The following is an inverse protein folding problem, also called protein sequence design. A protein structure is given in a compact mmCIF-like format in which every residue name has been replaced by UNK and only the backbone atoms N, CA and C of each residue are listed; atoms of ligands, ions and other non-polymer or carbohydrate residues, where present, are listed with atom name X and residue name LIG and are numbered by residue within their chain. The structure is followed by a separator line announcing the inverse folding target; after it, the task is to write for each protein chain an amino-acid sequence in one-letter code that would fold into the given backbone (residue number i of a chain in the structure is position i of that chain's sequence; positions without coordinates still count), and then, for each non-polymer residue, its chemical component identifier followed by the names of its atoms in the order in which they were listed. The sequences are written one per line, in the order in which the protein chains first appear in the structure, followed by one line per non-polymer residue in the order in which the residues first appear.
data_IF_551983514592
#
_entry.id   IF_551983514592
#
_cell.length_a   1.000
_cell.length_b   1.000
_cell.length_c   1.000
_cell.angle_alpha   90.00
_cell.angle_beta   90.00
_cell.angle_gamma   90.00
#
_symmetry.space_group_name_H-M   'P 1'
#
loop_
_entity.id
_entity.type
_entity.pdbx_description
1 polymer ?
#
# COMPACT_ATOMS: atom_id res chain seq x y z
N UNK A 1 3.15 11.52 -79.24
CA UNK A 1 2.48 11.76 -78.14
C UNK A 1 3.69 11.05 -76.58
N UNK A 2 4.13 11.80 -76.22
CA UNK A 2 4.91 11.72 -74.44
C UNK A 2 4.39 11.90 -73.83
N UNK A 3 4.08 11.55 -72.24
CA UNK A 3 4.54 11.52 -70.96
C UNK A 3 4.77 10.95 -70.02
N UNK A 4 6.03 10.22 -69.58
CA UNK A 4 5.57 9.43 -68.24
C UNK A 4 5.31 10.74 -66.92
N UNK A 5 5.41 9.99 -65.73
CA UNK A 5 5.27 11.24 -64.48
C UNK A 5 6.42 10.19 -63.33
N UNK A 6 7.01 10.77 -63.26
CA UNK A 6 8.07 10.82 -62.09
C UNK A 6 7.49 10.57 -60.51
N UNK A 7 7.44 10.18 -59.74
CA UNK A 7 7.26 10.47 -57.74
C UNK A 7 7.74 11.38 -57.47
N UNK A 8 7.05 11.56 -56.02
CA UNK A 8 7.54 12.35 -55.08
C UNK A 8 6.99 12.93 -54.14
N UNK A 9 6.91 12.35 -52.97
CA UNK A 9 7.28 12.37 -51.25
C UNK A 9 5.20 12.78 -50.89
N UNK A 10 4.87 11.51 -50.47
CA UNK A 10 4.12 12.01 -49.13
C UNK A 10 4.52 12.36 -48.21
N UNK A 11 4.28 13.04 -47.66
CA UNK A 11 4.13 13.71 -46.14
C UNK A 11 3.52 12.96 -45.12
N UNK A 12 5.07 11.96 -44.38
CA UNK A 12 4.58 11.36 -43.53
C UNK A 12 4.20 12.13 -42.28
N UNK A 13 2.88 12.40 -41.72
CA UNK A 13 2.43 12.54 -40.18
C UNK A 13 3.29 12.05 -39.18
N UNK A 14 4.39 12.83 -38.84
CA UNK A 14 4.63 11.63 -37.26
C UNK A 14 3.51 11.75 -36.36
N UNK A 15 3.11 10.74 -35.96
CA UNK A 15 2.18 10.18 -34.65
C UNK A 15 2.95 10.87 -33.94
N UNK A 16 1.72 11.86 -32.53
CA UNK A 16 1.64 12.15 -31.19
C UNK A 16 2.57 11.18 -30.47
N UNK A 17 3.47 11.78 -29.67
CA UNK A 17 3.77 10.79 -28.19
C UNK A 17 2.63 10.47 -27.26
N UNK A 18 2.90 9.04 -27.47
CA UNK A 18 1.73 8.96 -25.98
C UNK A 18 1.37 9.70 -25.13
N UNK A 19 0.15 9.79 -24.75
CA UNK A 19 -0.10 10.71 -23.13
C UNK A 19 0.16 9.61 -22.79
N UNK A 20 1.04 9.46 -21.81
CA UNK A 20 0.80 9.07 -20.09
C UNK A 20 -0.20 9.67 -19.36
N UNK A 21 -0.62 9.05 -19.72
CA UNK A 21 -2.60 9.92 -18.89
C UNK A 21 -2.22 9.75 -17.04
N UNK A 22 -1.80 10.96 -17.01
CA UNK A 22 -1.99 11.27 -15.37
C UNK A 22 -3.44 11.50 -15.00
N UNK A 23 -3.61 10.11 -14.47
CA UNK A 23 -5.17 10.56 -13.78
C UNK A 23 -5.46 11.40 -12.81
N UNK A 24 -6.25 12.19 -13.56
CA UNK A 24 -6.96 13.44 -12.88
C UNK A 24 -7.34 13.17 -11.43
N UNK A 25 -7.27 14.26 -10.26
CA UNK A 25 -7.70 14.03 -9.13
C UNK A 25 -9.21 13.58 -8.70
N UNK A 26 -9.89 13.85 -9.70
CA UNK A 26 -11.50 13.56 -9.71
C UNK A 26 -11.30 11.68 -9.76
N UNK A 27 -10.58 11.29 -10.73
CA UNK A 27 -10.57 9.64 -10.90
C UNK A 27 -10.19 9.17 -9.85
N UNK A 28 -9.19 9.83 -8.77
CA UNK A 28 -8.33 9.45 -7.59
C UNK A 28 -9.61 9.22 -6.87
N UNK A 29 -10.03 10.34 -6.52
CA UNK A 29 -11.47 10.34 -5.30
C UNK A 29 -12.80 9.39 -5.54
N UNK A 30 -12.49 9.11 -6.92
CA UNK A 30 -13.65 8.53 -7.74
C UNK A 30 -13.06 6.58 -7.08
N UNK A 31 -11.91 6.44 -7.31
CA UNK A 31 -11.12 4.98 -7.48
C UNK A 31 -11.35 4.73 -5.70
N UNK A 32 -11.34 5.80 -4.76
CA UNK A 32 -11.14 5.32 -3.20
C UNK A 32 -13.05 5.26 -2.68
N UNK A 33 -13.58 5.99 -3.41
CA UNK A 33 -15.00 5.52 -3.16
C UNK A 33 -15.38 4.18 -3.42
N UNK A 34 -15.11 4.02 -4.66
CA UNK A 34 -15.33 2.13 -4.95
C UNK A 34 -14.64 1.54 -4.20
N UNK A 35 -13.25 1.80 -3.78
CA UNK A 35 -12.97 1.00 -2.44
C UNK A 35 -13.25 0.61 -1.22
N UNK A 36 -13.87 1.71 -0.59
CA UNK A 36 -14.59 1.95 0.37
C UNK A 36 -16.04 0.97 0.00
N UNK A 37 -16.62 1.28 -0.81
CA UNK A 37 -17.82 0.45 -1.10
C UNK A 37 -17.26 -0.91 -1.41
N UNK A 38 -16.45 -1.86 -2.02
CA UNK A 38 -15.84 -2.66 -1.96
C UNK A 38 -15.24 -3.21 -0.55
N UNK A 39 -14.82 -2.60 0.48
CA UNK A 39 -14.70 -2.89 2.15
C UNK A 39 -15.46 -3.09 2.57
N UNK A 40 -16.76 -2.37 2.45
CA UNK A 40 -17.81 -2.24 3.33
C UNK A 40 -18.80 -3.85 3.28
N UNK A 41 -18.76 -4.15 1.75
CA UNK A 41 -19.63 -5.13 1.44
C UNK A 41 -18.74 -6.19 1.96
N UNK A 42 -17.27 -6.33 1.86
CA UNK A 42 -16.63 -7.53 2.59
C UNK A 42 -17.07 -7.53 4.03
N UNK A 43 -16.94 -6.55 4.61
CA UNK A 43 -17.02 -6.34 5.82
C UNK A 43 -18.60 -6.86 6.34
N UNK A 44 -19.41 -6.30 5.19
CA UNK A 44 -21.28 -7.03 5.76
C UNK A 44 -20.95 -8.32 5.71
N UNK A 45 -19.99 -8.71 4.51
CA UNK A 45 -20.08 -10.32 4.18
C UNK A 45 -19.76 -11.31 5.64
N UNK A 46 -19.08 -10.33 5.91
CA UNK A 46 -18.22 -11.16 7.57
C UNK A 46 -19.29 -11.05 8.85
N UNK A 47 -19.87 -9.89 8.89
CA UNK A 47 -20.91 -10.00 9.83
C UNK A 47 -22.34 -11.03 9.53
N UNK A 48 -22.09 -11.81 8.41
CA UNK A 48 -23.66 -12.52 8.03
C UNK A 48 -22.95 -13.85 8.47
N UNK A 49 -21.97 -14.77 8.66
CA UNK A 49 -21.36 -15.60 8.70
C UNK A 49 -21.77 -16.20 9.92
N UNK A 50 -22.14 -15.22 11.28
CA UNK A 50 -22.96 -15.63 12.60
C UNK A 50 -23.90 -15.24 13.06
N UNK A 51 -25.30 -15.24 13.49
CA UNK A 51 -26.13 -14.90 13.72
C UNK A 51 -25.61 -14.19 15.58
N UNK A 52 -25.55 -12.72 15.78
CA UNK A 52 -25.04 -12.60 16.79
C UNK A 52 -26.26 -12.69 18.32
N UNK A 53 -24.92 -13.11 19.22
CA UNK A 53 -25.21 -13.84 20.93
C UNK A 53 -25.13 -11.82 20.58
N UNK A 54 -26.36 -11.09 21.47
CA UNK A 54 -26.40 -10.00 21.88
C UNK A 54 -25.20 -9.94 23.46
N UNK A 55 -24.38 -9.20 22.84
CA UNK A 55 -23.35 -8.82 24.21
C UNK A 55 -23.81 -6.83 24.54
N UNK A 56 -23.68 -6.93 25.49
CA UNK A 56 -24.32 -5.82 26.64
C UNK A 56 -23.28 -4.33 25.46
N UNK A 57 -24.60 -3.16 25.85
CA UNK A 57 -23.67 -1.97 25.53
C UNK A 57 -23.20 -1.65 26.35
N UNK A 58 -21.78 -0.47 26.08
CA UNK A 58 -21.33 0.69 27.09
C UNK A 58 -20.38 -0.23 27.73
N UNK A 59 -19.06 -0.56 27.50
CA UNK A 59 -18.01 -0.13 28.89
C UNK A 59 -17.88 1.05 28.94
N UNK A 60 -18.46 2.20 29.43
CA UNK A 60 -17.84 3.30 30.27
C UNK A 60 -16.79 3.29 30.87
N UNK A 61 -15.57 3.54 30.95
CA UNK A 61 -14.85 4.33 32.55
C UNK A 61 -13.86 4.99 31.60
N UNK A 62 -13.97 6.34 31.23
CA UNK A 62 -13.03 7.56 31.53
C UNK A 62 -13.85 8.31 32.25
N UNK A 63 -13.52 8.69 33.34
CA UNK A 63 -14.33 9.56 34.10
C UNK A 63 -14.33 11.25 33.22
N UNK A 64 -14.67 11.23 32.03
CA UNK A 64 -15.05 12.95 31.17
C UNK A 64 -15.96 13.74 31.94
N UNK A 65 -14.77 14.45 32.37
CA UNK A 65 -15.88 15.43 33.30
C UNK A 65 -17.02 16.70 32.41
N UNK A 66 -18.03 16.68 32.17
CA UNK A 66 -18.84 17.17 31.74
C UNK A 66 -18.61 19.21 31.06
N UNK A 67 -17.36 18.98 32.13
CA UNK A 67 -16.66 20.44 31.78
C UNK A 67 -16.01 20.33 30.92
N UNK A 68 -15.42 19.36 30.51
CA UNK A 68 -14.15 19.39 29.36
C UNK A 68 -14.27 20.01 27.96
N UNK A 69 -13.08 21.28 27.60
CA UNK A 69 -13.63 22.35 26.56
C UNK A 69 -14.61 21.52 24.87
N UNK A 70 -13.92 19.62 24.88
CA UNK A 70 -14.29 19.49 23.60
C UNK A 70 -14.88 18.05 23.69
N UNK A 71 -15.68 18.02 24.91
CA UNK A 71 -17.03 17.19 25.45
C UNK A 71 -17.66 16.28 24.33
N UNK A 72 -18.18 16.89 23.36
CA UNK A 72 -19.13 17.09 22.32
C UNK A 72 -18.64 15.78 21.70
N UNK A 73 -16.97 15.95 20.91
CA UNK A 73 -16.31 14.93 20.58
C UNK A 73 -15.44 13.85 20.99
N UNK A 74 -15.03 14.15 22.57
CA UNK A 74 -14.45 13.24 23.48
C UNK A 74 -15.34 12.33 23.86
N UNK A 75 -16.64 12.62 24.59
CA UNK A 75 -17.45 11.42 24.68
C UNK A 75 -17.20 10.42 23.58
N UNK A 76 -17.25 10.38 22.65
CA UNK A 76 -17.33 9.34 21.87
C UNK A 76 -16.08 8.24 21.80
N UNK A 77 -14.98 8.88 22.61
CA UNK A 77 -13.57 8.11 22.29
C UNK A 77 -13.10 7.52 21.08
N UNK A 78 -12.77 8.10 20.32
CA UNK A 78 -12.47 8.29 19.32
C UNK A 78 -10.67 8.29 19.46
N UNK A 79 -10.55 9.40 20.02
CA UNK A 79 -8.93 9.09 20.51
C UNK A 79 -8.93 8.84 22.16
N UNK A 80 -7.72 8.42 22.41
CA UNK A 80 -7.79 8.19 23.89
C UNK A 80 -5.89 7.39 24.11
N UNK A 81 -5.44 7.85 25.15
CA UNK A 81 -4.06 7.81 25.31
C UNK A 81 -4.31 6.17 26.31
N UNK A 82 -3.41 5.73 25.73
CA UNK A 82 -3.73 4.18 25.83
C UNK A 82 -1.87 3.66 26.66
N UNK A 83 -1.63 4.22 27.76
CA UNK A 83 -0.19 3.66 28.40
C UNK A 83 0.57 4.33 27.64
N UNK A 84 2.20 3.48 27.72
CA UNK A 84 3.47 3.15 27.01
C UNK A 84 3.74 2.24 26.44
N UNK A 85 5.00 1.88 25.38
CA UNK A 85 5.26 1.56 24.86
C UNK A 85 6.46 0.46 25.33
N UNK A 86 6.86 -0.30 24.78
CA UNK A 86 8.01 -0.80 25.02
C UNK A 86 9.52 0.14 25.73
N UNK A 87 9.40 1.05 25.19
CA UNK A 87 10.43 2.15 25.10
C UNK A 87 10.31 3.12 26.23
N UNK A 88 8.94 3.48 26.54
CA UNK A 88 8.23 4.32 27.61
C UNK A 88 7.79 5.97 26.59
N UNK A 89 7.22 5.10 25.54
CA UNK A 89 6.26 6.89 24.73
C UNK A 89 5.31 6.34 24.95
N UNK A 90 4.65 7.13 25.07
CA UNK A 90 3.29 7.49 24.63
C UNK A 90 2.96 7.08 23.46
N UNK A 91 1.64 5.98 23.99
CA UNK A 91 0.79 5.28 23.05
C UNK A 91 -0.80 6.15 22.70
N UNK A 92 -0.89 6.72 21.70
CA UNK A 92 -2.16 7.51 21.07
C UNK A 92 -3.21 6.83 20.45
N UNK A 93 -4.48 5.89 20.82
CA UNK A 93 -5.36 5.60 20.16
C UNK A 93 -6.51 6.27 19.00
N UNK A 94 -6.68 6.14 18.08
CA UNK A 94 -7.34 6.38 17.00
C UNK A 94 -8.34 5.61 16.67
N UNK A 95 -9.56 5.29 17.19
CA UNK A 95 -10.81 4.46 16.49
C UNK A 95 -11.23 4.74 15.99
N UNK A 96 -11.65 3.92 14.81
CA UNK A 96 -12.67 4.33 13.50
C UNK A 96 -14.28 3.76 14.22
N UNK A 97 -14.39 2.65 14.47
CA UNK A 97 -15.45 2.49 14.85
C UNK A 97 -16.18 2.85 16.15
N UNK A 98 -15.37 3.75 16.52
CA UNK A 98 -16.58 5.26 17.72
C UNK A 98 -16.43 6.29 16.72
N UNK A 99 -16.39 6.46 15.70
CA UNK A 99 -16.84 7.92 15.05
C UNK A 99 -18.08 7.57 14.35
N UNK A 100 -18.93 8.32 15.19
CA UNK A 100 -20.61 8.50 14.50
C UNK A 100 -20.45 8.92 13.24
N UNK A 101 -21.58 9.53 12.69
CA UNK A 101 -21.90 9.54 11.40
C UNK A 101 -21.28 11.26 11.16
N UNK A 102 -20.90 11.76 9.75
CA UNK A 102 -20.35 12.75 9.80
C UNK A 102 -21.33 13.76 9.52
N UNK A 103 -22.37 14.02 9.68
CA UNK A 103 -23.52 14.78 9.83
C UNK A 103 -23.63 15.02 11.93
N UNK A 104 -23.55 14.34 12.33
CA UNK A 104 -23.07 14.06 13.37
C UNK A 104 -21.99 14.46 14.39
N UNK A 105 -21.21 14.85 13.55
CA UNK A 105 -19.81 14.54 13.85
C UNK A 105 -18.91 16.36 13.35
N UNK A 106 -18.84 17.52 14.02
CA UNK A 106 -18.11 18.43 13.81
C UNK A 106 -16.90 18.43 13.37
N UNK A 107 -16.19 18.03 12.04
CA UNK A 107 -15.00 17.55 11.62
C UNK A 107 -13.99 18.58 12.29
N UNK A 108 -14.20 19.70 11.84
CA UNK A 108 -13.62 21.13 12.64
C UNK A 108 -13.25 20.90 13.84
N UNK A 109 -14.48 20.55 15.24
CA UNK A 109 -13.76 20.17 16.50
C UNK A 109 -13.14 19.55 16.63
N UNK A 110 -13.11 18.32 15.82
CA UNK A 110 -12.68 17.09 15.99
C UNK A 110 -10.95 17.07 15.55
N UNK A 111 -11.01 18.03 14.82
CA UNK A 111 -9.73 18.32 14.54
C UNK A 111 -8.66 19.29 15.36
N UNK A 112 -9.38 20.16 15.94
CA UNK A 112 -9.41 21.19 17.30
C UNK A 112 -8.91 19.86 18.62
N UNK A 113 -9.89 18.86 18.88
CA UNK A 113 -9.61 17.98 20.01
C UNK A 113 -8.45 16.99 19.57
N UNK A 114 -8.51 16.65 18.14
CA UNK A 114 -7.24 16.13 18.18
C UNK A 114 -5.60 16.67 18.29
N UNK A 115 -5.44 18.44 17.96
CA UNK A 115 -4.61 19.18 18.14
C UNK A 115 -4.40 19.05 19.66
N UNK A 116 -5.51 19.71 20.72
CA UNK A 116 -5.32 20.01 22.00
C UNK A 116 -4.69 18.41 22.36
N UNK A 117 -5.39 17.44 22.45
CA UNK A 117 -4.86 16.19 22.79
C UNK A 117 -3.42 15.92 22.73
N UNK A 118 -2.94 15.96 21.15
CA UNK A 118 -1.76 15.49 21.00
C UNK A 118 -0.36 16.72 21.53
N UNK A 119 -1.13 18.05 21.66
CA UNK A 119 -0.17 18.96 21.96
C UNK A 119 0.58 18.72 23.11
N UNK A 120 -0.34 17.73 24.32
CA UNK A 120 0.39 17.29 25.47
C UNK A 120 1.63 16.94 25.12
N UNK A 121 1.82 15.86 24.21
CA UNK A 121 2.74 14.79 24.02
C UNK A 121 3.63 15.40 22.64
N UNK A 122 4.02 16.07 21.93
CA UNK A 122 4.21 16.26 21.03
C UNK A 122 5.82 16.55 20.80
N UNK A 123 6.03 17.21 22.41
CA UNK A 123 7.51 17.48 22.34
C UNK A 123 7.96 16.25 23.03
N UNK A 124 7.45 15.25 22.86
CA UNK A 124 8.29 13.94 23.47
C UNK A 124 8.21 12.70 21.94
N UNK A 125 8.86 12.08 22.34
CA UNK A 125 8.96 11.17 21.30
C UNK A 125 7.63 10.14 21.64
N UNK A 126 6.68 9.61 21.08
CA UNK A 126 5.59 9.17 21.14
C UNK A 126 4.79 8.04 19.64
N UNK A 127 3.93 7.27 20.07
CA UNK A 127 3.63 6.34 18.77
C UNK A 127 2.21 6.50 18.94
N UNK A 128 1.23 6.50 17.67
CA UNK A 128 0.28 6.55 17.16
C UNK A 128 -0.33 5.18 16.62
N UNK A 129 -1.49 4.57 17.59
CA UNK A 129 -2.46 3.16 16.85
C UNK A 129 -3.49 3.81 16.57
N UNK A 130 -3.74 3.67 14.89
CA UNK A 130 -4.63 3.83 14.28
C UNK A 130 -5.73 2.81 14.03
N UNK A 131 -6.62 2.59 14.79
CA UNK A 131 -7.70 1.22 14.27
C UNK A 131 -8.46 1.49 13.29
N UNK A 132 -8.55 1.21 11.64
CA UNK A 132 -8.97 1.39 10.82
C UNK A 132 -10.49 1.25 10.52
N UNK A 133 -10.53 -0.02 11.25
CA UNK A 133 -11.98 -1.05 11.30
C UNK A 133 -12.99 -0.36 11.89
N UNK A 134 -14.09 -0.20 10.98
CA UNK A 134 -15.31 0.44 11.54
C UNK A 134 -15.58 2.22 10.78
N UNK A 135 -14.42 2.12 9.89
CA UNK A 135 -14.63 3.36 8.77
C UNK A 135 -15.78 2.70 7.71
N UNK A 136 -16.62 3.58 7.23
CA UNK A 136 -17.59 3.33 6.24
C UNK A 136 -17.70 5.09 5.42
N UNK A 137 -18.74 5.16 4.24
CA UNK A 137 -19.40 5.85 3.95
C UNK A 137 -19.87 6.84 4.31
N UNK A 138 -20.83 6.41 5.67
CA UNK A 138 -21.41 7.43 6.79
C UNK A 138 -21.12 7.95 7.71
N UNK A 139 -19.28 7.82 7.84
CA UNK A 139 -18.51 8.48 9.08
C UNK A 139 -17.10 8.49 8.54
N UNK A 140 -16.70 8.54 7.46
CA UNK A 140 -15.58 8.78 6.99
C UNK A 140 -15.19 10.87 6.73
N UNK A 141 -14.41 11.27 7.18
CA UNK A 141 -14.08 12.55 6.52
C UNK A 141 -13.84 12.60 4.92
N UNK A 142 -14.14 13.49 4.63
CA UNK A 142 -13.86 13.69 3.20
C UNK A 142 -12.17 14.20 2.54
N UNK A 143 -11.75 13.54 1.45
CA UNK A 143 -10.49 14.10 1.00
C UNK A 143 -10.34 15.66 1.59
N UNK A 144 -10.90 16.26 1.00
CA UNK A 144 -10.47 17.42 1.08
C UNK A 144 -10.19 18.09 2.80
N UNK A 145 -10.73 17.30 3.30
CA UNK A 145 -10.57 17.76 5.14
C UNK A 145 -9.59 17.02 5.42
N UNK A 146 -8.95 15.65 4.98
CA UNK A 146 -8.16 14.41 5.43
C UNK A 146 -6.62 15.64 4.85
N UNK A 147 -6.85 15.99 3.71
CA UNK A 147 -5.74 16.73 3.18
C UNK A 147 -5.31 17.83 3.95
N UNK A 148 -6.31 19.00 4.22
CA UNK A 148 -6.29 20.07 5.25
C UNK A 148 -5.90 19.73 6.57
N UNK A 149 -6.15 18.41 7.26
CA UNK A 149 -5.89 18.26 8.56
C UNK A 149 -5.02 17.39 8.90
N UNK A 150 -4.24 17.04 7.39
CA UNK A 150 -2.97 16.91 7.29
C UNK A 150 -1.36 18.07 7.59
N UNK A 151 -2.31 18.91 6.61
CA UNK A 151 -1.42 20.12 6.26
C UNK A 151 -1.55 21.15 7.87
N UNK A 152 -2.43 21.06 8.83
CA UNK A 152 -2.48 21.43 10.13
C UNK A 152 -1.96 20.97 10.97
N UNK A 153 -1.36 19.70 10.77
CA UNK A 153 -0.21 18.88 11.91
C UNK A 153 0.97 18.77 10.72
N UNK A 154 1.91 20.07 11.19
CA UNK A 154 2.79 20.47 11.21
C UNK A 154 4.06 19.81 11.59
N UNK A 155 5.20 20.55 11.34
CA UNK A 155 6.55 19.87 11.70
C UNK A 155 6.78 19.11 13.31
N UNK A 156 6.18 20.26 14.04
CA UNK A 156 6.13 19.58 15.73
C UNK A 156 4.98 18.20 15.84
N UNK A 157 4.02 17.95 15.42
CA UNK A 157 3.73 16.48 15.44
C UNK A 157 4.03 15.07 14.40
N UNK A 158 5.29 16.13 13.84
CA UNK A 158 5.52 14.79 12.56
C UNK A 158 7.15 14.37 13.32
N UNK A 159 8.18 14.99 13.97
CA UNK A 159 9.34 14.90 13.93
C UNK A 159 8.96 13.84 15.14
N UNK A 160 8.65 13.85 16.47
CA UNK A 160 8.98 13.31 17.59
C UNK A 160 7.81 11.78 17.55
N UNK A 161 6.95 11.94 17.18
CA UNK A 161 6.19 10.36 16.07
C UNK A 161 7.31 9.70 15.78
N UNK A 162 7.38 8.53 16.46
CA UNK A 162 7.98 7.23 16.48
C UNK A 162 7.49 6.24 15.40
N UNK A 163 6.50 5.91 15.55
CA UNK A 163 5.75 5.07 14.82
C UNK A 163 4.19 5.58 14.49
N UNK A 164 3.64 5.16 13.00
CA UNK A 164 2.03 5.10 13.44
C UNK A 164 1.47 3.79 12.42
N UNK A 165 1.02 3.08 13.71
CA UNK A 165 0.89 1.76 13.54
C UNK A 165 -0.97 1.96 12.46
N UNK A 166 -0.96 1.78 11.35
CA UNK A 166 -2.40 1.03 11.10
C UNK A 166 -2.89 -0.21 10.97
N UNK A 167 -3.82 -0.03 12.03
CA UNK A 167 -4.13 -1.93 12.51
C UNK A 167 -5.68 -2.29 11.72
N UNK A 168 -5.83 -3.33 10.87
CA UNK A 168 -6.63 -3.81 9.82
C UNK A 168 -6.65 -2.65 8.77
N UNK A 169 -5.58 -2.87 7.69
CA UNK A 169 -5.59 -1.70 6.48
C UNK A 169 -6.32 -2.83 5.81
N UNK A 170 -7.80 -1.90 5.35
CA UNK A 170 -8.28 -2.30 4.10
C UNK A 170 -7.60 -1.66 2.76
N UNK A 171 -7.92 -2.01 1.95
CA UNK A 171 -7.37 -1.43 0.29
C UNK A 171 -8.15 0.50 0.24
N UNK A 172 -9.25 0.42 0.87
CA UNK A 172 -9.22 1.90 0.83
C UNK A 172 -8.24 2.52 1.39
N UNK A 173 -7.98 2.57 2.56
CA UNK A 173 -7.05 3.26 3.29
C UNK A 173 -5.50 3.03 2.49
N UNK A 174 -5.34 2.07 1.41
CA UNK A 174 -3.69 1.95 0.85
C UNK A 174 -4.22 2.58 -0.32
N UNK A 175 -5.47 3.05 -1.30
CA UNK A 175 -5.63 3.97 -2.09
C UNK A 175 -5.54 5.19 -1.62
N UNK A 176 -6.09 5.53 -0.46
CA UNK A 176 -6.06 7.00 0.08
C UNK A 176 -4.26 7.78 0.40
N UNK A 177 -3.74 6.32 0.63
CA UNK A 177 -2.53 6.69 0.71
C UNK A 177 -1.48 6.64 -0.55
N UNK A 178 -1.98 6.44 -1.73
CA UNK A 178 -1.49 6.31 -3.07
C UNK A 178 -2.01 7.64 -3.50
N UNK A 179 -3.22 8.73 -3.07
CA UNK A 179 -3.23 9.93 -2.91
C UNK A 179 -2.21 10.92 -2.47
N UNK A 180 -2.33 10.66 -1.32
CA UNK A 180 -1.56 11.36 -0.34
C UNK A 180 -0.19 11.32 -0.62
N UNK A 181 0.51 10.25 -0.78
CA UNK A 181 2.21 10.34 -1.32
C UNK A 181 2.35 11.83 -1.51
N UNK A 182 1.84 12.17 -2.86
CA UNK A 182 3.13 13.25 -3.12
C UNK A 182 2.84 14.59 -2.21
N UNK A 183 2.23 14.27 -0.66
CA UNK A 183 2.01 15.82 0.20
C UNK A 183 2.43 15.29 1.27
N UNK A 184 2.82 13.59 1.15
CA UNK A 184 3.49 13.44 2.62
C UNK A 184 5.00 12.89 2.37
N UNK A 185 6.02 13.40 3.40
CA UNK A 185 7.70 13.67 3.00
C UNK A 185 7.79 12.54 3.34
N UNK A 186 8.99 11.98 2.73
CA UNK A 186 9.61 10.36 2.94
C UNK A 186 10.13 10.29 4.14
N UNK A 187 10.03 10.90 5.54
CA UNK A 187 11.00 10.59 6.74
C UNK A 187 8.80 10.12 7.07
N UNK A 188 7.94 10.58 7.06
CA UNK A 188 6.70 10.71 7.53
C UNK A 188 6.12 9.04 6.93
N UNK A 189 6.65 9.38 6.07
CA UNK A 189 6.10 7.55 5.31
C UNK A 189 6.67 6.29 6.02
N UNK A 190 8.00 6.08 6.21
CA UNK A 190 8.43 5.32 6.81
C UNK A 190 8.17 4.93 8.15
N UNK A 191 7.19 5.99 8.60
CA UNK A 191 6.67 5.77 10.35
C UNK A 191 5.69 5.29 10.22
N UNK A 192 4.44 5.02 8.54
CA UNK A 192 4.22 4.12 8.82
C UNK A 192 3.69 2.91 8.55
N UNK A 193 3.50 1.84 9.71
CA UNK A 193 3.47 0.40 9.37
C UNK A 193 1.85 -0.33 9.84
N UNK A 194 1.70 -0.98 8.65
CA UNK A 194 0.40 -1.79 8.21
C UNK A 194 0.75 -3.20 9.11
N UNK A 195 -0.36 -3.25 10.20
CA UNK A 195 -0.68 -4.70 11.13
C UNK A 195 -1.86 -4.98 10.50
N UNK A 196 -2.09 -6.19 9.91
CA UNK A 196 -3.28 -7.02 9.74
C UNK A 196 -4.21 -7.29 10.87
N UNK A 197 -3.08 -7.63 11.68
CA UNK A 197 -3.62 -8.24 13.30
C UNK A 197 -3.49 -7.07 14.35
N UNK A 198 -3.91 -8.08 15.43
CA UNK A 198 -3.61 -7.17 17.06
C UNK A 198 -2.23 -8.12 17.33
N UNK A 199 -2.03 -9.45 16.92
CA UNK A 199 -1.06 -10.45 17.44
C UNK A 199 0.42 -9.56 17.00
N UNK A 200 0.61 -9.45 16.20
CA UNK A 200 1.68 -8.15 15.45
C UNK A 200 1.79 -6.73 16.38
N UNK A 201 0.94 -6.25 16.78
CA UNK A 201 0.78 -5.12 17.63
C UNK A 201 1.10 -5.55 18.95
N UNK A 202 1.26 -6.34 19.72
CA UNK A 202 1.68 -7.01 20.58
C UNK A 202 3.48 -7.53 20.88
N UNK A 203 3.74 -7.37 19.25
CA UNK A 203 5.13 -7.62 19.27
C UNK A 203 5.65 -6.51 19.62
N UNK A 204 5.13 -5.26 19.48
CA UNK A 204 5.98 -4.13 19.39
C UNK A 204 5.27 -2.66 20.78
N UNK A 205 4.12 -3.02 21.07
CA UNK A 205 3.53 -2.85 22.43
C UNK A 205 3.48 -3.70 23.64
N UNK A 206 3.39 -2.52 24.29
CA UNK A 206 2.59 -3.51 25.73
C UNK A 206 1.53 -3.66 26.03
N UNK A 207 0.99 -4.54 25.12
CA UNK A 207 -0.66 -5.04 24.93
C UNK A 207 -1.89 -4.51 25.93
N UNK A 208 -1.12 -4.62 27.62
CA UNK A 208 -1.90 -5.04 28.58
C UNK A 208 -2.49 -3.64 29.29
N UNK A 209 -1.33 -3.05 28.45
CA UNK A 209 -1.97 -1.68 29.00
C UNK A 209 -2.41 -0.48 27.30
N UNK A 210 -2.78 -1.20 26.46
CA UNK A 210 -3.26 -0.71 25.36
C UNK A 210 -4.94 -1.19 25.33
N UNK A 211 -5.64 0.19 25.17
CA UNK A 211 -7.41 0.70 25.01
C UNK A 211 -7.64 -0.37 23.77
N UNK A 212 -7.44 -1.58 23.31
CA UNK A 212 -8.21 -1.90 22.14
C UNK A 212 -9.71 -1.76 22.68
N UNK A 213 -10.88 -1.16 21.68
CA UNK A 213 -11.88 -0.89 21.19
C UNK A 213 -12.92 -2.80 21.21
N UNK A 214 -14.05 -2.83 22.20
CA UNK A 214 -14.10 -4.22 21.92
C UNK A 214 -14.59 -4.92 20.18
N UNK A 215 -14.76 -3.93 19.92
CA UNK A 215 -15.59 -4.04 18.29
C UNK A 215 -14.41 -4.07 17.29
N UNK A 216 -12.83 -3.91 17.54
CA UNK A 216 -12.29 -4.21 16.95
C UNK A 216 -11.67 -5.36 17.82
N UNK A 217 -11.45 -6.21 18.46
CA UNK A 217 -11.37 -6.98 19.09
C UNK A 217 -12.15 -8.49 18.49
N UNK A 218 -13.56 -7.90 18.37
CA UNK A 218 -14.20 -8.94 17.85
C UNK A 218 -14.29 -9.09 16.29
N UNK A 219 -13.63 -8.09 15.66
CA UNK A 219 -13.52 -8.01 14.40
C UNK A 219 -12.03 -8.89 14.42
N UNK A 220 -11.06 -8.57 14.89
CA UNK A 220 -9.89 -9.42 14.70
C UNK A 220 -9.99 -11.10 14.90
N UNK A 221 -10.87 -11.34 16.02
CA UNK A 221 -11.21 -12.57 16.28
C UNK A 221 -11.87 -13.31 14.97
N UNK A 222 -12.90 -12.35 14.28
CA UNK A 222 -13.19 -12.63 13.01
C UNK A 222 -12.00 -12.78 11.91
N UNK A 223 -11.72 -12.36 11.76
CA UNK A 223 -10.28 -12.42 10.90
C UNK A 223 -10.26 -13.30 11.51
N UNK A 224 -9.39 -13.35 12.75
CA UNK A 224 -8.53 -15.26 12.55
C UNK A 224 -9.21 -15.99 12.54
N UNK A 225 -10.32 -16.11 13.13
CA UNK A 225 -11.85 -17.19 13.03
C UNK A 225 -12.22 -17.77 11.48
N UNK A 226 -12.07 -16.59 10.50
CA UNK A 226 -12.01 -16.54 8.84
C UNK A 226 -10.50 -16.61 8.79
N UNK A 227 -9.14 -17.16 9.56
CA UNK A 227 -8.06 -17.52 8.93
C UNK A 227 -7.68 -18.74 9.86
N UNK A 228 -8.84 -19.32 10.55
CA UNK A 228 -9.05 -20.61 11.57
C UNK A 228 -10.08 -21.87 10.88
N UNK A 229 -10.97 -21.04 10.50
CA UNK A 229 -11.96 -21.43 9.52
C UNK A 229 -11.33 -21.63 8.45
N UNK A 230 -10.23 -20.26 7.63
CA UNK A 230 -9.15 -20.59 7.09
C UNK A 230 -7.76 -20.81 7.83
N UNK A 231 -7.95 -21.65 8.92
CA UNK A 231 -6.80 -22.54 9.45
C UNK A 231 -6.00 -22.82 7.72
N UNK A 232 -4.92 -23.09 7.47
CA UNK A 232 -4.07 -23.57 6.50
C UNK A 232 -4.74 -24.65 5.89
N UNK A 233 -5.85 -23.96 4.88
CA UNK A 233 -6.48 -25.45 4.38
C UNK A 233 -5.78 -26.91 4.10
N UNK A 234 -5.97 -27.85 5.53
CA UNK A 234 -5.34 -28.98 5.26
C UNK A 234 -4.79 -29.16 4.30
N UNK A 235 -3.46 -28.88 3.99
CA UNK A 235 -3.85 -28.61 2.35
C UNK A 235 -5.18 -28.08 1.84
N UNK A 236 -5.81 -28.07 -0.02
CA UNK A 236 -6.74 -28.53 -0.31
C UNK A 236 -6.40 -30.11 0.79
N UNK A 237 -7.38 -30.77 1.38
CA UNK A 237 -7.26 -31.72 1.38
C UNK A 237 -7.31 -32.77 0.25
N UNK A 238 -6.16 -33.57 0.59
CA UNK A 238 -6.04 -34.56 -0.78
C UNK A 238 -7.81 -35.00 -1.08
N UNK A 239 -8.73 -34.90 -1.84
CA UNK A 239 -9.90 -34.82 -2.14
C UNK A 239 -10.07 -35.87 -1.43
N UNK A 240 -11.38 -36.58 -0.69
CA UNK A 240 -11.96 -37.55 0.21
C UNK A 240 -11.19 -39.03 -0.87
N UNK A 241 -10.96 -38.59 -1.97
CA UNK A 241 -9.89 -40.16 -2.58
C UNK A 241 -8.35 -39.33 -2.60
N UNK A 242 -7.52 -40.46 -2.16
CA UNK A 242 -6.54 -39.97 -2.42
C UNK A 242 -6.16 -39.51 -4.00
N UNK A 243 -4.59 -38.69 -4.28
CA UNK A 243 -4.60 -38.01 -5.19
C UNK A 243 -4.46 -38.50 -6.10
N UNK A 244 -4.55 -38.56 -7.26
CA UNK A 244 -4.39 -39.13 -8.63
C UNK A 244 -2.82 -39.27 -9.00
N UNK A 245 -2.36 -40.83 -9.02
CA UNK A 245 -1.30 -41.05 -8.78
C UNK A 245 -0.52 -39.69 -9.81
N UNK A 246 -0.98 -38.98 -11.07
CA UNK A 246 -0.59 -38.50 -11.83
C UNK A 246 -1.20 -37.04 -11.77
N UNK A 247 -1.81 -36.86 -10.52
CA UNK A 247 -2.28 -35.35 -10.05
C UNK A 247 -0.85 -34.12 -10.31
N UNK A 248 -1.15 -32.90 -10.94
CA UNK A 248 -0.21 -31.73 -11.16
C UNK A 248 -0.82 -30.82 -10.30
N UNK A 249 -2.37 -30.41 -10.23
CA UNK A 249 -2.39 -29.31 -9.77
C UNK A 249 -2.68 -29.42 -7.59
N UNK A 250 -2.38 -28.15 -7.06
CA UNK A 250 -3.57 -28.79 -5.56
C UNK A 250 -2.08 -29.25 -4.89
N UNK A 251 -1.11 -30.17 -5.31
CA UNK A 251 0.18 -30.89 -4.65
C UNK A 251 1.06 -30.22 -4.75
N UNK A 252 2.41 -30.69 -3.63
CA UNK A 252 3.43 -30.01 -3.71
C UNK A 252 4.23 -30.13 -4.48
N UNK A 253 5.08 -29.23 -4.49
CA UNK A 253 6.22 -29.85 -5.41
C UNK A 253 7.42 -30.88 -5.23
N UNK A 254 7.55 -31.16 -4.08
CA UNK A 254 7.99 -32.65 -3.61
C UNK A 254 7.39 -33.87 -4.12
N UNK A 255 6.09 -33.94 -4.10
CA UNK A 255 5.40 -34.69 -4.19
C UNK A 255 5.53 -35.17 -6.13
N UNK A 256 5.04 -33.45 -6.39
CA UNK A 256 5.39 -33.60 -8.38
C UNK A 256 7.27 -34.54 -8.38
N UNK A 257 7.84 -33.49 -7.80
CA UNK A 257 9.18 -34.26 -7.82
C UNK A 257 9.42 -36.01 -7.63
N UNK A 258 8.97 -36.44 -6.53
CA UNK A 258 8.86 -38.04 -6.24
C UNK A 258 8.03 -38.26 -7.71
N UNK A 259 6.95 -38.10 -7.86
CA UNK A 259 6.15 -38.57 -9.01
C UNK A 259 6.61 -38.56 -10.47
N UNK A 260 7.86 -37.55 -10.68
CA UNK A 260 8.43 -37.19 -12.19
C UNK A 260 9.46 -37.72 -11.76
N UNK A 261 9.96 -38.80 -11.59
CA UNK A 261 11.27 -39.48 -11.42
C UNK A 261 12.26 -38.38 -11.18
N UNK A 262 11.80 -37.26 -10.09
CA UNK A 262 13.31 -36.67 -9.55
C UNK A 262 13.83 -35.55 -9.79
N UNK A 263 12.73 -35.05 -11.44
CA UNK A 263 12.37 -33.86 -12.20
C UNK A 263 12.01 -32.45 -10.97
N UNK A 264 13.12 -31.59 -10.94
CA UNK A 264 12.75 -30.46 -10.54
C UNK A 264 11.71 -29.40 -11.29
N UNK A 265 11.59 -29.42 -12.23
CA UNK A 265 10.54 -28.64 -12.92
C UNK A 265 9.59 -29.60 -13.44
N UNK A 266 7.97 -29.26 -12.56
CA UNK A 266 7.43 -30.65 -12.91
C UNK A 266 6.81 -29.72 -14.43
N UNK A 267 5.94 -30.82 -15.36
CA UNK A 267 5.71 -30.89 -16.41
C UNK A 267 4.68 -29.47 -16.91
N UNK A 268 3.51 -29.22 -15.88
CA UNK A 268 3.09 -28.07 -16.38
C UNK A 268 4.06 -26.98 -16.60
N UNK A 269 4.87 -26.46 -15.66
CA UNK A 269 6.07 -25.32 -15.91
C UNK A 269 6.15 -25.54 -16.75
N UNK A 270 7.19 -26.94 -17.50
CA UNK A 270 7.91 -27.07 -18.35
C UNK A 270 7.01 -26.61 -20.03
N UNK A 271 5.90 -27.11 -20.08
CA UNK A 271 5.15 -26.94 -21.31
C UNK A 271 4.91 -25.41 -21.21
N UNK A 272 4.03 -24.68 -20.34
CA UNK A 272 3.64 -23.66 -20.89
C UNK A 272 4.79 -22.66 -20.79
N UNK A 273 5.80 -22.60 -20.21
CA UNK A 273 6.99 -21.85 -20.97
C UNK A 273 7.70 -22.56 -21.95
N UNK A 274 7.80 -23.25 -22.53
CA UNK A 274 8.24 -23.61 -23.69
C UNK A 274 7.44 -23.21 -24.92
N UNK A 275 6.24 -23.24 -24.53
CA UNK A 275 5.25 -22.84 -25.47
C UNK A 275 5.27 -20.93 -25.80
N UNK A 276 5.31 -20.53 -24.43
CA UNK A 276 5.02 -19.32 -24.15
C UNK A 276 6.40 -18.50 -24.91
N UNK A 277 7.34 -19.70 -24.56
CA UNK A 277 8.87 -19.32 -25.50
C UNK A 277 8.65 -18.70 -26.90
N UNK A 278 8.81 -19.98 -27.11
CA UNK A 278 8.10 -20.35 -28.91
C UNK A 278 7.24 -19.35 -29.66
N UNK A 279 5.48 -19.00 -29.42
CA UNK A 279 4.84 -18.28 -29.57
C UNK A 279 4.28 -17.12 -29.08
N UNK A 280 4.01 -17.23 -27.68
CA UNK A 280 4.11 -15.81 -27.15
C UNK A 280 4.70 -14.46 -27.02
N UNK A 281 5.78 -14.80 -26.95
CA UNK A 281 6.79 -13.53 -26.57
C UNK A 281 6.49 -11.89 -27.41
N UNK A 282 5.84 -11.96 -28.70
CA UNK A 282 5.33 -10.94 -29.25
C UNK A 282 4.11 -10.90 -29.12
N UNK A 283 3.27 -11.46 -27.97
CA UNK A 283 1.92 -11.66 -27.85
C UNK A 283 1.79 -10.03 -26.53
N UNK A 284 1.11 -8.76 -27.14
CA UNK A 284 0.37 -7.95 -26.36
C UNK A 284 -0.16 -8.41 -24.70
N UNK A 285 -0.25 -7.61 -24.15
CA UNK A 285 -0.86 -8.35 -22.83
C UNK A 285 -0.66 -9.62 -22.06
N UNK A 286 0.45 -10.56 -22.38
CA UNK A 286 0.42 -11.41 -22.00
C UNK A 286 0.55 -11.78 -20.27
N UNK A 287 0.77 -12.44 -18.98
CA UNK A 287 0.12 -12.57 -18.37
C UNK A 287 -0.85 -11.59 -17.22
N UNK A 288 -1.58 -10.85 -18.47
CA UNK A 288 -2.63 -9.37 -17.52
C UNK A 288 -3.64 -10.40 -18.39
N UNK A 289 -4.06 -10.58 -19.52
CA UNK A 289 -5.27 -11.05 -19.99
C UNK A 289 -5.65 -12.20 -19.13
N UNK A 290 -7.01 -11.76 -19.22
CA UNK A 290 -7.84 -13.29 -19.06
C UNK A 290 -8.02 -14.43 -19.84
N UNK A 291 -7.73 -15.81 -19.73
CA UNK A 291 -8.19 -16.69 -20.40
C UNK A 291 -9.93 -17.12 -19.99
N UNK A 292 -10.35 -18.08 -20.98
CA UNK A 292 -11.95 -18.50 -20.69
C UNK A 292 -12.04 -19.71 -19.19
N UNK A 293 -12.32 -19.10 -18.32
CA UNK A 293 -12.48 -20.00 -17.32
C UNK A 293 -12.66 -21.82 -17.50
N UNK A 294 -14.14 -21.88 -18.43
CA UNK A 294 -14.25 -22.87 -18.63
C UNK A 294 -12.82 -23.89 -19.04
N UNK A 295 -11.86 -23.23 -20.22
CA UNK A 295 -11.17 -23.45 -20.81
C UNK A 295 -10.03 -24.37 -19.73
N UNK A 296 -9.56 -23.61 -18.59
CA UNK A 296 -8.66 -23.51 -17.61
C UNK A 296 -9.23 -24.75 -16.71
N UNK A 297 -10.40 -24.59 -16.66
CA UNK A 297 -10.33 -25.94 -15.72
C UNK A 297 -10.35 -27.50 -16.43
N UNK A 298 -10.90 -27.53 -17.72
CA UNK A 298 -10.68 -28.74 -19.34
C UNK A 298 -9.10 -29.25 -18.84
N UNK A 299 -8.07 -27.84 -18.99
CA UNK A 299 -6.39 -28.23 -18.93
C UNK A 299 -6.59 -28.76 -17.89
N UNK A 300 -6.59 -28.10 -16.41
CA UNK A 300 -6.22 -28.71 -15.52
C UNK A 300 -6.36 -29.99 -15.13
N UNK A 301 -8.07 -30.36 -15.55
CA UNK A 301 -8.33 -31.83 -15.40
C UNK A 301 -7.41 -33.24 -16.09
N UNK A 302 -7.25 -32.46 -17.43
CA UNK A 302 -6.16 -33.11 -18.65
C UNK A 302 -5.00 -33.73 -17.81
N UNK A 303 -4.27 -32.78 -17.27
CA UNK A 303 -3.62 -32.17 -16.65
C UNK A 303 -3.02 -33.43 -15.52
N UNK A 304 -4.45 -33.74 -14.62
CA UNK A 304 -4.45 -34.21 -13.12
C UNK A 304 -4.53 -36.25 -14.12
N UNK A 305 -5.49 -36.32 -15.03
CA UNK A 305 -5.03 -37.47 -15.34
C UNK A 305 -4.04 -37.93 -15.93
N UNK A 306 -3.15 -36.75 -16.14
CA UNK A 306 -2.09 -37.19 -17.14
C UNK A 306 -1.42 -37.11 -18.66
N UNK A 307 -2.67 -36.83 -18.81
CA UNK A 307 -3.04 -36.91 -20.95
C UNK A 307 -2.47 -35.48 -21.64
N UNK A 308 -1.98 -35.93 -22.61
CA UNK A 308 -1.20 -34.56 -23.05
C UNK A 308 -2.14 -33.37 -22.94
N UNK A 309 -1.99 -32.13 -23.13
CA UNK A 309 -2.45 -30.72 -23.54
C UNK A 309 -1.69 -30.34 -24.46
N UNK A 310 -1.72 -30.56 -25.39
CA UNK A 310 -1.45 -29.06 -26.77
C UNK A 310 -2.39 -28.13 -26.48
N UNK A 311 -1.69 -26.87 -26.32
CA UNK A 311 -2.06 -25.51 -26.62
C UNK A 311 -2.02 -24.85 -28.00
N UNK A 312 -1.87 -25.47 -28.50
CA UNK A 312 -3.12 -25.20 -30.37
C UNK A 312 -4.01 -24.94 -30.48
N UNK A 313 -4.82 -26.45 -29.57
CA UNK A 313 -6.26 -27.06 -29.84
C UNK A 313 -7.07 -25.68 -29.28
N UNK A 314 -6.47 -24.64 -28.68
CA UNK A 314 -7.47 -24.12 -27.93
C UNK A 314 -7.46 -22.73 -28.58
N UNK A 315 -6.56 -22.07 -29.36
CA UNK A 315 -6.31 -20.65 -30.02
C UNK A 315 -6.05 -19.28 -29.30
N UNK A 316 -5.99 -19.54 -28.35
CA UNK A 316 -6.29 -18.24 -27.18
C UNK A 316 -4.17 -18.89 -26.56
N UNK A 317 -3.92 -17.87 -26.84
CA UNK A 317 -2.02 -17.68 -26.29
C UNK A 317 -2.06 -17.20 -25.19
N UNK A 318 -3.01 -16.75 -24.53
CA UNK A 318 -3.42 -16.36 -22.83
C UNK A 318 -3.25 -17.55 -21.91
N UNK A 319 -3.95 -18.82 -22.62
CA UNK A 319 -4.44 -19.77 -21.37
C UNK A 319 -3.23 -20.32 -20.92
N UNK A 320 -2.02 -20.60 -21.55
CA UNK A 320 -0.60 -21.24 -21.17
C UNK A 320 -0.30 -20.67 -19.77
N UNK A 321 0.07 -19.42 -20.35
CA UNK A 321 -0.02 -17.55 -19.19
C UNK A 321 -0.88 -18.12 -18.02
N UNK A 322 -2.39 -18.38 -18.15
CA UNK A 322 -2.99 -18.05 -17.06
C UNK A 322 -2.91 -19.19 -16.17
N UNK A 323 -2.73 -20.79 -16.77
CA UNK A 323 -2.31 -22.29 -16.28
C UNK A 323 -1.03 -21.88 -15.50
N UNK A 324 0.04 -21.48 -16.05
CA UNK A 324 1.09 -21.33 -15.44
C UNK A 324 1.05 -20.41 -14.22
N UNK A 325 -0.14 -19.09 -14.11
CA UNK A 325 -0.59 -18.61 -12.87
C UNK A 325 -1.12 -19.09 -11.92
N UNK A 326 -2.17 -20.05 -12.77
CA UNK A 326 -2.78 -20.87 -11.87
C UNK A 326 -2.39 -21.72 -11.21
N UNK A 327 -1.04 -22.46 -11.33
CA UNK A 327 -0.18 -23.81 -10.93
C UNK A 327 0.60 -23.16 -9.92
N UNK A 328 0.79 -22.05 -9.74
CA UNK A 328 1.39 -21.17 -8.73
C UNK A 328 0.62 -20.73 -7.49
N UNK A 329 -0.06 -20.55 -7.99
CA UNK A 329 -1.66 -20.20 -7.00
C UNK A 329 -1.95 -21.25 -6.26
N UNK A 330 -2.40 -22.46 -6.77
CA UNK A 330 -2.57 -23.78 -6.68
C UNK A 330 -1.75 -24.32 -5.51
N UNK A 331 -0.08 -24.26 -5.19
CA UNK A 331 0.29 -24.75 -4.74
C UNK A 331 -0.22 -25.02 -3.09
N UNK A 332 -0.04 -25.46 -2.14
CA UNK A 332 -0.24 -25.98 -0.84
C UNK A 332 0.43 -25.08 -0.26
N UNK A 333 2.01 -24.65 -0.73
CA UNK A 333 2.62 -23.76 0.09
C UNK A 333 3.24 -22.31 -1.18
N UNK A 334 2.88 -20.69 -1.42
CA UNK A 334 3.82 -20.06 -1.61
C UNK A 334 4.94 -20.40 -2.45
N UNK A 335 5.00 -20.25 -3.60
CA UNK A 335 6.49 -20.80 -4.15
C UNK A 335 7.87 -20.17 -3.73
N UNK A 336 7.26 -18.75 -3.13
CA UNK A 336 8.00 -18.48 -2.05
C UNK A 336 8.75 -18.90 -0.25
N UNK A 337 7.73 -19.59 -0.49
CA UNK A 337 7.66 -20.38 1.06
C UNK A 337 7.51 -19.10 1.99
N UNK A 338 6.72 -19.52 2.97
CA UNK A 338 6.03 -18.86 4.29
C UNK A 338 7.53 -18.54 4.80
N UNK A 339 8.57 -18.95 4.88
CA UNK A 339 9.46 -18.55 5.53
C UNK A 339 10.14 -17.10 5.05
N UNK A 340 10.03 -17.21 3.91
CA UNK A 340 10.75 -15.75 3.51
C UNK A 340 9.73 -14.31 3.16
N UNK A 341 8.26 -15.01 3.82
CA UNK A 341 7.49 -13.70 3.41
C UNK A 341 7.64 -12.30 4.33
N UNK A 342 8.04 -11.84 5.66
CA UNK A 342 8.94 -11.25 5.84
C UNK A 342 9.76 -10.70 5.20
N UNK A 343 10.96 -11.64 5.13
CA UNK A 343 12.21 -11.14 4.55
C UNK A 343 11.57 -9.78 2.57
N UNK A 344 10.60 -10.92 2.46
CA UNK A 344 10.21 -10.25 1.05
C UNK A 344 10.00 -8.71 1.28
N UNK A 345 8.42 -9.22 2.40
CA UNK A 345 7.82 -7.68 2.82
C UNK A 345 8.58 -6.56 2.89
N UNK A 346 9.63 -6.68 3.32
CA UNK A 346 10.95 -6.30 4.13
C UNK A 346 11.73 -5.57 3.09
N UNK A 347 11.52 -5.91 1.77
CA UNK A 347 12.16 -5.44 0.35
C UNK A 347 11.66 -4.06 0.14
N UNK A 348 10.41 -4.21 -0.13
CA UNK A 348 9.41 -3.01 -0.35
C UNK A 348 9.52 -1.86 0.46
N UNK A 349 10.39 -1.93 1.58
CA UNK A 349 10.53 -1.35 2.44
C UNK A 349 12.08 -0.52 2.42
N UNK A 350 12.77 -1.15 1.74
CA UNK A 350 14.58 -0.76 1.74
C UNK A 350 15.08 -0.12 0.40
N UNK A 351 14.14 -0.49 -0.49
CA UNK A 351 14.54 0.12 -2.47
C UNK A 351 14.67 2.01 -2.15
N UNK A 352 14.85 2.14 -0.82
CA UNK A 352 15.27 3.95 -1.15
C UNK A 352 16.42 4.36 -0.47
N UNK A 353 17.36 3.08 0.06
CA UNK A 353 18.82 3.36 0.72
C UNK A 353 19.94 3.07 -0.79
N UNK A 354 20.17 4.42 -1.12
CA UNK A 354 21.49 4.63 -1.64
C UNK A 354 21.89 5.55 -0.72
N UNK A 355 23.80 4.24 -0.58
CA UNK A 355 24.59 4.88 0.29
C UNK A 355 25.07 6.42 -0.16
N UNK A 356 25.50 6.60 0.69
CA UNK A 356 25.72 8.02 0.80
C UNK A 356 27.17 7.96 0.47
N UNK A 357 26.89 7.95 -0.65
CA UNK A 357 28.29 8.80 -1.78
C UNK A 357 29.49 9.60 -0.40
N UNK A 358 30.57 8.90 -0.18
CA UNK A 358 31.47 9.54 0.16
C UNK A 358 31.49 11.01 0.07
N UNK A 359 32.13 12.03 1.01
CA UNK A 359 32.48 13.63 1.15
C UNK A 359 33.38 13.42 -0.20
N UNK A 360 33.19 14.17 -1.72
CA UNK A 360 34.27 14.70 -2.45
C UNK A 360 35.47 15.01 -1.96
N UNK A 361 36.56 15.04 -1.70
CA UNK A 361 37.92 16.09 -1.23
C UNK A 361 37.35 17.60 -1.83
N UNK A 362 38.00 18.31 -1.61
CA UNK A 362 37.67 19.82 -2.22
C UNK A 362 38.71 19.65 -3.08
N UNK A 363 38.32 20.55 -4.74
CA UNK A 363 38.66 20.64 -5.66
C UNK A 363 39.96 21.81 -5.66
N UNK A 364 41.01 21.13 -6.33
CA UNK A 364 42.13 22.04 -6.44
C UNK A 364 41.82 23.10 -7.41
N UNK A 365 42.66 24.42 -6.71
CA UNK A 365 41.84 25.50 -7.35
C UNK A 365 41.90 25.89 -9.26
N UNK A 366 41.07 26.62 -9.80
CA UNK A 366 41.16 26.59 -11.41
C UNK A 366 41.73 28.03 -11.26
N UNK A 367 42.70 28.13 -12.71
CA UNK A 367 43.49 29.32 -12.82
C UNK A 367 42.84 30.00 -13.79
N UNK A 368 43.33 31.26 -13.17
CA UNK A 368 42.05 32.61 -14.11
C UNK A 368 42.04 32.91 -15.44
N UNK A 369 40.72 32.83 -16.04
CA UNK A 369 40.28 32.92 -17.47
C UNK A 369 39.97 34.83 -17.28
N UNK A 370 40.85 35.07 -18.04
CA UNK A 370 40.39 36.49 -18.17
C UNK A 370 39.38 37.54 -19.36
N UNK A 371 38.60 38.16 -18.29
CA UNK A 371 37.40 38.76 -19.29
C UNK A 371 38.11 39.79 -20.39
N UNK A 372 36.94 39.58 -20.81
CA UNK A 372 37.09 41.25 -21.95
C UNK A 372 36.57 42.24 -21.16
N UNK A 373 37.22 43.51 -21.55
CA UNK A 373 37.04 44.72 -21.09
C UNK A 373 35.66 45.70 -22.07
N UNK A 374 34.67 45.97 -21.59
CA UNK A 374 33.51 46.98 -21.67
C UNK A 374 34.76 48.17 -22.00
N UNK A 375 34.37 48.91 -23.02
CA UNK A 375 35.25 50.65 -23.02
C UNK A 375 34.13 51.76 -22.21
N UNK A 376 34.78 52.56 -21.03
CA UNK A 376 34.10 54.00 -20.86
C UNK A 376 35.46 55.06 -21.13
N UNK A 377 34.88 55.89 -21.60
CA UNK A 377 36.13 56.95 -22.10
C UNK A 377 36.44 58.06 -21.24
N UNK A 378 36.45 59.09 -20.75
CA UNK A 378 38.02 59.75 -19.50
C UNK A 378 37.30 60.56 -18.65
N UNK A 379 37.49 61.17 -17.94
CA UNK A 379 37.85 62.44 -16.95
C UNK A 379 38.80 62.63 -16.02
N UNK A 380 39.44 63.36 -16.78
CA UNK A 380 40.85 64.21 -15.59
C UNK A 380 41.56 63.91 -14.53
N UNK A 381 42.48 63.94 -14.12
CA UNK A 381 43.62 63.97 -13.39
C UNK A 381 43.66 65.71 -12.62
N UNK A 382 44.28 65.90 -11.77
CA UNK A 382 44.25 65.89 -10.38
C UNK A 382 43.93 67.19 -9.32
N UNK A 383 44.14 67.24 -8.07
CA UNK A 383 44.84 67.79 -6.99
C UNK A 383 44.63 69.13 -6.50
N UNK A 384 44.81 68.55 -5.13
CA UNK A 384 45.17 69.59 -3.87
C UNK A 384 44.05 70.50 -3.80
N UNK A 385 44.13 70.39 -2.41
CA UNK A 385 44.70 71.48 -1.25
C UNK A 385 43.39 72.19 -0.59
N UNK A 386 43.42 71.58 0.75
CA UNK A 386 43.34 72.45 1.80
C UNK A 386 42.20 73.16 2.27
N UNK A 387 41.85 74.30 3.65
CA UNK A 387 41.28 73.23 4.51
C UNK A 387 39.98 74.99 4.44
N UNK A 388 38.59 74.55 5.43
CA UNK A 388 38.42 75.06 6.17
C UNK A 388 37.15 76.14 6.31
N UNK A 389 36.89 76.37 8.13
CA UNK A 389 36.10 77.21 8.41
C UNK A 389 34.41 77.28 8.27
N UNK A 390 33.70 76.32 10.03
CA UNK A 390 32.41 77.62 10.03
C UNK A 390 31.65 77.99 9.63
N UNK A 391 30.23 77.77 9.51
CA UNK A 391 29.01 77.46 10.55
C UNK A 391 28.16 76.76 10.73
#
# INVERSE_FOLDING_TARGET
MPESPRGGVGTVCLGRPAQQQSMSQLDLEELAEIELQRDEEEAAALSIVRKPSAAPAAAQDSALSMNHPFYDVARHGILQVAGEDRFGRRVITFSCCRMPPSHELNHRRLLEYLKYTLDQYVESDYTVVYFHYGLNSRNKPSLGWLQSAYKEFDRRYKKNLKALYVVHPTNFIKVLWTIFKPLISHKFGKKVIYLNGLSELREHLKYDQLIVPPEVLRYDEKLRNLHEGRSPSPAKMPPPRPPLPTQQFGVSLQYLKDKNQGELIPPVLRFTVTYLREKGLRTEGLFRRSASVHTIREIQRLYNQGKPVNFDDYGDIHVPAVILKTFLRELPQPLLTFRAYEQILGITSRCGEQPAGDPLPPDPAEPSRTQPRCPQLPHGLPARGVPGVHF
#
